data_IF_653364504656
#
_entry.id   IF_653364504656
#
_cell.length_a   1.000
_cell.length_b   1.000
_cell.length_c   1.000
_cell.angle_alpha   90.00
_cell.angle_beta   90.00
_cell.angle_gamma   90.00
#
_symmetry.space_group_name_H-M   'P 1'
#
loop_
_entity.id
_entity.type
_entity.pdbx_description
1 polymer ?
#
# COMPACT_ATOMS: atom_id res chain seq x y z
N UNK A 1 -9.17 18.57 0.36
CA UNK A 1 -9.54 17.44 -0.49
C UNK A 1 -7.98 18.30 -0.98
N UNK A 2 -7.53 17.30 -2.15
CA UNK A 2 -5.80 17.46 -2.53
C UNK A 2 -5.97 18.10 -3.69
N UNK A 3 -4.99 19.34 -3.92
CA UNK A 3 -4.80 20.48 -4.66
C UNK A 3 -4.87 19.55 -6.07
N UNK A 4 -4.50 17.93 -6.35
CA UNK A 4 -4.32 17.04 -7.18
C UNK A 4 -5.44 16.59 -7.73
N UNK A 5 -6.09 16.44 -6.69
CA UNK A 5 -7.68 15.71 -7.03
C UNK A 5 -8.33 15.56 -8.22
N UNK A 6 -8.86 17.30 -8.46
CA UNK A 6 -9.71 17.81 -9.80
C UNK A 6 -8.88 17.40 -11.50
N UNK A 7 -7.05 17.05 -10.92
CA UNK A 7 -6.46 17.08 -12.00
C UNK A 7 -6.18 15.56 -12.34
N UNK A 8 -6.34 14.83 -11.37
CA UNK A 8 -6.65 12.92 -11.63
C UNK A 8 -7.72 12.91 -12.20
N UNK A 9 -9.34 13.34 -11.11
CA UNK A 9 -10.08 12.96 -12.28
C UNK A 9 -10.29 13.08 -13.76
N UNK A 10 -9.78 14.47 -14.20
CA UNK A 10 -9.73 14.75 -15.36
C UNK A 10 -9.26 13.95 -16.23
N UNK A 11 -7.71 13.39 -15.60
CA UNK A 11 -7.17 12.28 -16.48
C UNK A 11 -7.32 11.34 -16.69
N UNK A 12 -7.97 10.94 -15.32
CA UNK A 12 -8.52 9.40 -15.72
C UNK A 12 -9.60 9.74 -16.43
N UNK A 13 -10.81 10.49 -16.50
CA UNK A 13 -12.20 10.26 -17.17
C UNK A 13 -11.65 10.43 -18.58
N UNK A 14 -10.68 11.40 -19.23
CA UNK A 14 -9.83 11.04 -20.80
C UNK A 14 -9.56 9.80 -20.52
N UNK A 15 -8.60 9.39 -20.28
CA UNK A 15 -8.14 8.17 -20.44
C UNK A 15 -9.76 6.93 -21.04
N UNK A 16 -10.25 6.72 -19.49
CA UNK A 16 -11.38 5.60 -19.59
C UNK A 16 -12.31 6.56 -20.44
N UNK A 17 -12.50 6.97 -21.09
CA UNK A 17 -13.60 7.31 -22.17
C UNK A 17 -12.80 6.88 -23.80
N UNK A 18 -11.13 6.99 -23.69
CA UNK A 18 -10.34 7.11 -24.81
C UNK A 18 -10.39 5.38 -25.29
N UNK A 19 -10.63 4.14 -23.76
CA UNK A 19 -10.56 3.46 -24.02
C UNK A 19 -10.96 2.45 -23.38
N UNK A 20 -12.52 2.10 -23.75
CA UNK A 20 -13.50 1.44 -23.39
C UNK A 20 -13.61 0.43 -23.10
N UNK A 21 -13.86 -0.38 -21.62
CA UNK A 21 -14.29 -1.37 -21.10
C UNK A 21 -12.55 -1.72 -20.16
N UNK A 22 -11.72 -0.50 -20.56
CA UNK A 22 -10.60 -0.62 -19.44
C UNK A 22 -10.24 -0.31 -17.83
N UNK A 23 -10.20 -1.05 -17.20
CA UNK A 23 -10.45 -0.51 -15.41
C UNK A 23 -8.85 0.40 -15.37
N UNK A 24 -9.11 0.93 -13.95
CA UNK A 24 -8.43 1.88 -13.57
C UNK A 24 -7.48 1.21 -12.28
N UNK A 25 -6.06 1.40 -12.03
CA UNK A 25 -5.58 0.75 -11.04
C UNK A 25 -4.64 2.17 -10.40
N UNK A 26 -5.22 2.54 -9.40
CA UNK A 26 -4.53 3.32 -8.05
C UNK A 26 -3.22 2.59 -7.21
N UNK A 27 -2.30 3.11 -7.68
CA UNK A 27 -1.04 2.75 -7.19
C UNK A 27 -0.32 3.38 -6.18
N UNK A 28 0.69 3.47 -5.35
CA UNK A 28 1.56 4.23 -4.50
C UNK A 28 2.59 3.98 -3.41
N UNK A 29 3.64 4.25 -2.92
CA UNK A 29 4.64 4.34 -2.08
C UNK A 29 4.48 4.95 -1.16
N UNK A 30 4.60 4.63 0.03
CA UNK A 30 4.65 5.68 0.91
C UNK A 30 3.85 6.66 1.22
N UNK A 31 3.85 7.59 1.13
CA UNK A 31 2.87 8.46 1.54
C UNK A 31 2.19 9.31 0.74
N UNK A 32 2.57 8.64 -0.74
CA UNK A 32 1.73 8.03 -2.25
C UNK A 32 0.87 7.18 -2.00
N UNK A 33 0.85 5.96 -1.13
CA UNK A 33 -0.06 5.15 -1.06
C UNK A 33 -0.76 5.70 -0.44
N UNK A 34 -1.28 6.22 0.96
CA UNK A 34 -2.29 7.31 1.39
C UNK A 34 -2.78 8.05 0.69
N UNK A 35 -2.53 9.06 -0.51
CA UNK A 35 -2.90 9.80 -1.08
C UNK A 35 -3.66 8.81 -2.61
N UNK A 36 -3.46 7.72 -3.12
CA UNK A 36 -3.75 6.72 -3.88
C UNK A 36 -4.94 5.82 -3.39
N UNK A 37 -5.10 6.12 -2.05
CA UNK A 37 -6.26 5.27 -1.17
C UNK A 37 -7.27 6.44 -1.05
N UNK A 38 -7.18 7.55 -1.02
CA UNK A 38 -8.36 8.91 -0.79
C UNK A 38 -8.65 8.90 -2.34
N UNK A 39 -7.16 8.74 -3.14
CA UNK A 39 -7.90 8.95 -4.48
C UNK A 39 -9.28 7.54 -4.80
N UNK A 40 -8.49 6.26 -4.54
CA UNK A 40 -9.28 5.06 -4.56
C UNK A 40 -11.23 5.11 -3.71
N UNK A 41 -11.16 5.81 -3.19
CA UNK A 41 -12.23 6.47 -2.37
C UNK A 41 -13.04 7.29 -3.57
N UNK A 42 -12.64 8.50 -3.69
CA UNK A 42 -12.89 9.29 -4.56
C UNK A 42 -13.38 9.05 -5.50
N UNK A 43 -12.63 8.84 -6.55
CA UNK A 43 -13.00 8.18 -8.69
C UNK A 43 -13.95 6.87 -8.61
N UNK A 44 -14.07 6.46 -7.55
CA UNK A 44 -15.61 5.55 -8.07
C UNK A 44 -17.01 6.45 -7.73
N UNK A 45 -16.88 7.43 -6.66
CA UNK A 45 -18.25 8.13 -6.76
C UNK A 45 -18.39 8.98 -8.16
N UNK A 46 -17.13 9.39 -8.76
CA UNK A 46 -17.51 10.34 -10.04
C UNK A 46 -18.03 9.93 -11.48
N UNK A 47 -17.84 8.37 -11.04
CA UNK A 47 -18.06 7.68 -12.42
C UNK A 47 -18.97 6.54 -12.58
N UNK A 48 -19.63 6.21 -13.64
CA UNK A 48 -20.64 5.69 -13.95
C UNK A 48 -20.34 4.13 -13.31
N UNK A 49 -21.84 3.55 -12.48
CA UNK A 49 -21.71 2.34 -11.57
C UNK A 49 -20.98 1.23 -12.62
N UNK A 50 -20.52 0.69 -12.55
CA UNK A 50 -19.58 -0.24 -12.94
C UNK A 50 -17.81 -0.39 -13.88
N UNK A 51 -17.86 0.75 -13.27
CA UNK A 51 -16.38 1.55 -13.76
C UNK A 51 -15.59 0.73 -12.80
N UNK A 52 -14.72 -0.24 -13.04
CA UNK A 52 -13.69 -1.48 -12.45
C UNK A 52 -12.30 -0.28 -12.10
N UNK A 53 -12.13 0.13 -11.16
CA UNK A 53 -11.39 0.12 -9.74
C UNK A 53 -10.14 -0.84 -9.17
N UNK A 54 -9.00 -0.92 -9.11
CA UNK A 54 -8.16 -1.50 -8.05
C UNK A 54 -7.11 -0.81 -7.60
N UNK A 55 -6.91 -0.78 -6.38
CA UNK A 55 -5.77 -0.33 -5.95
C UNK A 55 -4.58 -1.00 -4.83
N UNK A 56 -3.66 -0.72 -5.20
CA UNK A 56 -2.64 -1.22 -4.97
C UNK A 56 -1.72 -0.30 -3.85
N UNK A 57 -1.34 -0.64 -2.95
CA UNK A 57 -0.46 0.37 -1.99
C UNK A 57 0.90 -0.30 -1.54
N UNK A 58 2.11 0.19 -1.59
CA UNK A 58 2.94 -0.04 -1.14
C UNK A 58 3.46 0.99 0.33
N UNK A 59 2.50 0.83 1.23
CA UNK A 59 2.45 1.52 2.34
C UNK A 59 1.91 1.02 3.46
N UNK A 60 1.86 1.96 4.71
CA UNK A 60 1.05 1.07 6.01
C UNK A 60 -0.37 1.71 5.59
N UNK A 61 -1.22 1.08 5.11
CA UNK A 61 -2.78 1.44 5.46
C UNK A 61 -3.83 0.15 5.50
N UNK A 62 -5.01 0.77 6.23
CA UNK A 62 -5.74 -0.46 6.67
C UNK A 62 -7.04 -0.59 5.38
N UNK A 63 -7.46 -2.30 5.86
CA UNK A 63 -8.13 -2.80 4.92
C UNK A 63 -8.35 -3.00 3.66
N UNK A 64 -6.74 -3.11 2.81
CA UNK A 64 -6.38 -3.10 2.25
C UNK A 64 -4.86 -4.49 1.85
N UNK A 65 -4.44 -4.37 0.48
CA UNK A 65 -3.25 -5.04 0.90
C UNK A 65 -2.42 -4.50 1.00
N UNK A 66 -1.38 -4.60 1.92
CA UNK A 66 -0.47 -4.15 2.23
C UNK A 66 1.24 -4.40 2.12
N UNK A 67 1.72 -4.05 0.96
CA UNK A 67 3.27 -4.78 1.43
C UNK A 67 4.34 -4.46 1.91
N UNK A 68 4.85 -5.07 2.86
CA UNK A 68 5.86 -4.60 3.61
C UNK A 68 7.25 -5.47 3.29
N UNK A 69 8.36 -4.77 2.98
CA UNK A 69 9.51 -5.56 2.65
C UNK A 69 10.71 -5.38 3.62
N UNK A 70 11.11 -6.78 3.55
CA UNK A 70 12.21 -7.21 4.53
C UNK A 70 12.50 -6.19 6.08
N UNK A 71 13.43 -5.87 5.87
CA UNK A 71 13.57 -5.07 7.45
C UNK A 71 13.06 -3.69 7.35
N UNK A 72 12.33 -3.32 6.31
CA UNK A 72 12.14 -2.42 6.00
C UNK A 72 11.16 -1.63 7.63
N UNK A 73 11.52 -0.49 8.08
CA UNK A 73 11.29 0.01 9.53
C UNK A 73 9.89 0.79 9.26
N UNK A 74 9.69 1.36 8.20
CA UNK A 74 8.26 2.21 7.63
C UNK A 74 7.04 1.65 8.65
N UNK A 75 7.31 0.12 8.05
CA UNK A 75 5.72 -0.55 8.46
C UNK A 75 5.86 -0.76 10.14
N UNK A 76 6.31 -0.57 10.96
CA UNK A 76 6.48 -0.44 12.01
C UNK A 76 6.33 0.54 12.82
N UNK A 77 6.07 1.91 12.08
CA UNK A 77 5.13 3.09 12.50
C UNK A 77 4.11 4.07 12.30
N UNK A 78 3.49 4.30 13.19
CA UNK A 78 3.80 4.45 14.54
C UNK A 78 4.06 2.96 15.50
N UNK A 79 4.85 3.01 16.19
CA UNK A 79 4.68 1.94 17.20
C UNK A 79 3.46 1.33 18.06
N UNK A 80 2.80 0.20 18.02
CA UNK A 80 2.30 -0.27 18.41
C UNK A 80 2.25 -0.12 19.96
N UNK A 81 3.14 0.47 20.90
CA UNK A 81 3.35 1.03 22.29
C UNK A 81 2.31 2.01 22.41
N UNK A 82 2.20 2.81 21.21
CA UNK A 82 1.75 4.05 21.12
C UNK A 82 -0.17 3.88 21.00
N UNK A 83 -0.50 2.65 20.97
CA UNK A 83 -1.93 1.99 20.59
C UNK A 83 -2.67 1.98 19.08
N UNK A 84 -1.31 2.18 18.20
CA UNK A 84 -1.39 1.86 16.93
C UNK A 84 -1.61 0.74 16.48
N UNK A 85 -2.07 0.21 15.53
CA UNK A 85 -2.59 -1.07 15.17
C UNK A 85 -2.61 -1.02 13.60
N UNK A 86 -2.07 -1.98 12.89
CA UNK A 86 -2.41 -2.14 11.14
C UNK A 86 -3.46 -3.00 10.87
N UNK A 87 -4.28 -2.73 10.47
CA UNK A 87 -5.54 -3.82 10.16
C UNK A 87 -4.79 -5.02 8.81
N UNK A 88 -5.55 -6.28 9.01
CA UNK A 88 -5.70 -7.08 8.25
C UNK A 88 -5.18 -7.15 6.55
N UNK A 89 -4.38 -7.58 6.10
CA UNK A 89 -4.28 -7.44 4.44
C UNK A 89 -2.52 -7.43 4.12
N UNK A 90 -1.97 -7.62 5.56
CA UNK A 90 -0.20 -7.49 4.70
C UNK A 90 0.07 -8.82 4.04
N UNK A 91 0.94 -8.39 3.34
CA UNK A 91 1.84 -9.27 2.19
C UNK A 91 3.11 -8.74 2.62
N UNK A 92 3.84 -9.73 3.60
CA UNK A 92 5.20 -9.20 4.21
C UNK A 92 6.03 -10.54 2.89
N UNK A 93 7.14 -9.32 2.08
CA UNK A 93 8.71 -9.94 1.61
C UNK A 93 9.44 -10.11 2.72
N UNK A 94 9.93 -11.51 2.95
CA UNK A 94 11.21 -11.86 3.65
C UNK A 94 12.54 -11.65 3.25
N UNK A 95 13.41 -11.59 4.00
CA UNK A 95 14.75 -11.38 3.53
C UNK A 95 15.90 -12.28 2.52
N UNK A 96 14.62 -13.78 2.65
CA UNK A 96 14.87 -14.66 1.57
C UNK A 96 13.84 -14.58 0.17
N UNK A 97 13.40 -13.24 0.29
CA UNK A 97 12.30 -13.28 -0.93
C UNK A 97 11.24 -13.71 -1.20
N UNK A 98 10.47 -13.99 -0.25
CA UNK A 98 9.36 -14.82 0.14
C UNK A 98 8.10 -14.17 0.34
N UNK A 99 7.09 -14.00 -0.21
CA UNK A 99 5.84 -13.51 -0.59
C UNK A 99 5.00 -13.87 0.13
N UNK A 100 4.97 -13.59 2.31
CA UNK A 100 4.27 -13.87 2.75
C UNK A 100 2.55 -13.51 2.84
N UNK A 101 1.57 -14.06 3.18
CA UNK A 101 -0.14 -13.78 3.59
C UNK A 101 0.01 -13.61 4.94
N UNK A 102 0.31 -12.49 6.14
CA UNK A 102 0.05 -11.95 7.53
C UNK A 102 -1.65 -12.12 7.75
N UNK A 103 -1.98 -13.13 8.03
CA UNK A 103 -3.74 -13.24 8.64
C UNK A 103 -3.30 -12.56 10.06
N UNK A 104 -4.63 -11.46 9.87
CA UNK A 104 -5.29 -10.30 11.03
C UNK A 104 -4.21 -9.28 11.12
N UNK A 105 -4.94 -8.70 12.25
CA UNK A 105 -4.73 -7.46 12.39
C UNK A 105 -2.84 -7.46 12.91
N UNK A 106 -1.62 -6.86 12.49
CA UNK A 106 -0.81 -7.28 13.26
C UNK A 106 0.05 -8.42 13.65
N UNK A 107 -0.19 -9.25 12.22
CA UNK A 107 0.20 -10.66 12.81
C UNK A 107 1.66 -11.08 13.84
N UNK A 108 1.35 -11.30 14.24
CA UNK A 108 3.15 -11.53 15.49
C UNK A 108 3.70 -13.12 15.17
N UNK A 109 3.28 -13.20 13.96
CA UNK A 109 4.05 -15.20 13.49
C UNK A 109 5.71 -13.84 13.25
N UNK A 110 6.86 -14.24 13.47
CA UNK A 110 7.95 -14.19 12.99
C UNK A 110 8.47 -13.88 11.76
N UNK A 111 7.38 -14.43 10.69
CA UNK A 111 7.15 -14.23 9.20
C UNK A 111 6.77 -12.94 9.08
N UNK A 112 5.92 -11.71 9.62
CA UNK A 112 5.17 -10.74 9.15
C UNK A 112 6.11 -9.96 9.99
N UNK A 113 6.23 -8.32 9.70
CA UNK A 113 6.70 -7.49 9.74
C UNK A 113 6.96 -6.79 11.28
N UNK A 114 5.73 -7.30 11.96
CA UNK A 114 5.61 -6.91 13.46
C UNK A 114 6.87 -7.64 14.18
N UNK A 115 7.36 -8.65 14.07
CA UNK A 115 8.51 -9.57 14.51
C UNK A 115 9.61 -9.69 13.97
N UNK A 116 9.49 -9.45 12.13
CA UNK A 116 10.84 -9.53 11.29
C UNK A 116 11.53 -8.26 11.85
N UNK A 117 11.03 -7.05 11.60
CA UNK A 117 11.54 -5.60 12.22
C UNK A 117 11.54 -5.81 13.63
N UNK A 118 11.77 -6.12 14.23
CA UNK A 118 11.92 -5.75 15.45
C UNK A 118 12.17 -4.45 16.07
N UNK A 119 12.78 -3.28 15.68
CA UNK A 119 12.70 -1.81 15.95
C UNK A 119 13.44 -1.58 15.32
N UNK A 120 13.84 -0.50 15.37
CA UNK A 120 13.93 1.16 14.37
C UNK A 120 15.69 0.82 14.38
N UNK A 121 16.53 0.09 15.38
CA UNK A 121 17.57 -0.04 15.37
C UNK A 121 17.81 -1.43 14.65
N UNK A 122 17.35 -2.27 14.49
CA UNK A 122 17.13 -3.25 13.72
C UNK A 122 17.26 -3.44 12.20
N UNK A 123 16.08 -2.10 11.45
CA UNK A 123 15.26 -1.90 10.40
C UNK A 123 16.32 -1.54 9.72
N UNK A 124 16.18 -1.47 8.18
CA UNK A 124 17.10 -1.46 6.90
C UNK A 124 16.19 -0.15 6.24
N UNK A 125 16.40 0.96 6.60
CA UNK A 125 15.59 2.02 5.57
C UNK A 125 16.17 1.33 3.57
N UNK A 126 17.23 1.46 3.63
CA UNK A 126 17.73 1.07 3.00
C UNK A 126 16.25 0.04 1.70
N UNK A 127 15.55 -1.07 2.66
CA UNK A 127 14.48 -2.27 1.96
C UNK A 127 13.21 -1.18 1.69
N UNK A 128 13.44 0.16 2.23
CA UNK A 128 12.17 0.83 1.62
C UNK A 128 11.94 1.15 0.42
N UNK A 129 13.36 0.95 -0.35
CA UNK A 129 13.19 1.29 -1.73
C UNK A 129 13.03 -0.34 -2.43
N UNK A 130 12.79 -1.58 -1.82
CA UNK A 130 12.46 -2.56 -2.42
C UNK A 130 14.12 -3.45 -2.60
N UNK A 131 14.24 -4.39 -3.02
CA UNK A 131 13.33 -5.11 -3.97
C UNK A 131 11.91 -5.53 -3.92
N UNK A 132 10.70 -4.73 -4.49
CA UNK A 132 9.40 -5.42 -4.78
C UNK A 132 9.37 -6.20 -5.41
N UNK A 133 9.38 -7.13 -5.99
CA UNK A 133 9.59 -8.28 -6.68
C UNK A 133 10.80 -8.00 -8.43
N UNK A 134 11.49 -7.60 -7.78
CA UNK A 134 12.76 -7.79 -8.92
C UNK A 134 12.84 -6.18 -8.88
N UNK A 135 11.75 -4.84 -8.36
CA UNK A 135 11.53 -3.90 -8.60
C UNK A 135 11.94 -2.75 -7.60
N UNK A 136 12.97 -1.70 -8.10
CA UNK A 136 13.38 -1.12 -6.93
C UNK A 136 12.35 0.29 -6.98
N UNK A 137 12.23 1.11 -6.08
CA UNK A 137 11.23 2.10 -6.19
C UNK A 137 11.65 3.29 -5.70
#
# INVERSE_FOLDING_TARGET
>A
MGRAAPSVLAATRTTLSAHPGASAALVGHSLGSALSLIDALYLPLHFPAGTKFKFVGYANLPNLTRITNMDDPVPILPGRFLGFQHTHGEVHITSDGVWRACAGNDNANSLCTVRDVKNLFEGNTGDHNGPYNGVMI
#
